data_IF_236028733381
#
_entry.id   IF_236028733381
#
_cell.length_a   1.000
_cell.length_b   1.000
_cell.length_c   1.000
_cell.angle_alpha   90.00
_cell.angle_beta   90.00
_cell.angle_gamma   90.00
#
_symmetry.space_group_name_H-M   'P 1'
#
loop_
_entity.id
_entity.type
_entity.pdbx_description
1 polymer ?
#
# COMPACT_ATOMS: atom_id res chain seq x y z
N UNK A 1 -15.70 22.57 -0.80
CA UNK A 1 -14.85 21.85 -1.35
C UNK A 1 -15.40 20.53 -1.45
N UNK A 2 -15.14 20.08 -2.49
CA UNK A 2 -15.52 18.83 -2.81
C UNK A 2 -14.50 18.06 -2.22
N UNK A 3 -14.71 16.80 -2.02
CA UNK A 3 -13.37 15.44 -1.59
C UNK A 3 -13.76 14.34 -2.73
N UNK A 4 -13.08 13.93 -3.34
CA UNK A 4 -12.51 12.31 -4.05
C UNK A 4 -12.28 11.50 -3.20
N UNK A 5 -12.59 10.21 -2.95
CA UNK A 5 -12.22 9.02 -2.53
C UNK A 5 -11.86 8.06 -2.97
N UNK A 6 -10.53 7.52 -3.58
CA UNK A 6 -9.91 6.52 -4.05
C UNK A 6 -9.43 5.36 -3.42
N UNK A 7 -9.93 4.77 -3.65
CA UNK A 7 -9.39 3.23 -2.47
C UNK A 7 -8.98 2.65 -3.76
N UNK A 8 -7.73 1.81 -3.45
CA UNK A 8 -7.14 1.07 -4.47
C UNK A 8 -6.87 -0.03 -3.29
N UNK A 9 -6.70 -1.32 -3.60
CA UNK A 9 -6.82 -2.48 -3.08
C UNK A 9 -4.98 -2.89 -3.36
N UNK A 10 -4.78 -3.72 -2.78
CA UNK A 10 -3.00 -3.95 -3.35
C UNK A 10 -3.03 -4.97 -4.42
N UNK A 11 -3.60 -5.73 -5.07
CA UNK A 11 -3.84 -6.48 -6.27
C UNK A 11 -4.01 -5.53 -7.00
N UNK A 12 -5.01 -4.54 -7.19
CA UNK A 12 -4.61 -3.43 -7.96
C UNK A 12 -3.42 -2.02 -8.19
N UNK A 13 -3.08 -2.81 -7.12
CA UNK A 13 -1.50 -1.53 -6.72
C UNK A 13 -0.82 -2.33 -8.12
N UNK A 14 -0.56 -3.56 -8.22
CA UNK A 14 0.20 -4.51 -9.54
C UNK A 14 0.24 -3.60 -10.86
N UNK A 15 -1.04 -3.42 -11.04
CA UNK A 15 -1.37 -2.81 -12.39
C UNK A 15 -1.04 -1.36 -12.63
N UNK A 16 -0.72 -0.68 -11.60
CA UNK A 16 -0.07 1.10 -11.61
C UNK A 16 1.42 0.85 -10.66
N UNK A 17 1.94 0.05 -11.18
CA UNK A 17 3.33 0.33 -10.45
C UNK A 17 3.65 0.63 -9.50
N UNK A 18 2.50 0.83 -8.65
CA UNK A 18 2.66 1.53 -7.24
C UNK A 18 3.59 0.56 -6.05
N UNK A 19 4.47 1.42 -5.30
CA UNK A 19 5.24 1.03 -4.40
C UNK A 19 4.84 1.16 -2.81
N UNK A 20 4.99 0.21 -1.94
CA UNK A 20 4.59 0.69 -0.74
C UNK A 20 5.73 0.36 0.80
N UNK A 21 6.16 1.14 0.99
CA UNK A 21 7.23 0.84 1.60
C UNK A 21 6.93 1.57 3.05
N UNK A 22 6.83 0.46 4.56
CA UNK A 22 6.93 0.86 5.69
C UNK A 22 7.58 0.21 6.54
N UNK A 23 7.53 0.56 7.75
CA UNK A 23 9.04 -0.31 8.89
C UNK A 23 7.47 -1.26 9.58
N UNK A 24 8.80 -1.83 9.51
CA UNK A 24 8.32 -3.84 10.11
C UNK A 24 7.65 -2.98 11.47
N UNK A 25 5.87 -3.54 11.73
CA UNK A 25 5.49 -3.13 12.89
C UNK A 25 5.90 -3.52 14.03
N UNK A 26 6.26 -4.78 14.02
CA UNK A 26 6.92 -5.51 15.40
C UNK A 26 8.33 -5.04 15.77
N UNK A 27 9.51 -4.93 14.68
CA UNK A 27 10.80 -4.15 15.26
C UNK A 27 10.98 -3.04 14.79
N UNK A 28 9.96 -2.50 14.35
CA UNK A 28 9.72 -0.70 13.73
C UNK A 28 11.27 -0.34 13.36
N UNK A 29 12.38 -1.38 13.19
CA UNK A 29 13.40 -0.70 12.66
C UNK A 29 14.21 -1.31 11.07
N UNK A 30 13.61 -2.32 11.07
CA UNK A 30 13.71 -2.58 9.31
C UNK A 30 12.70 -2.35 8.20
N UNK A 31 12.87 -1.68 7.49
CA UNK A 31 12.27 -1.47 6.26
C UNK A 31 11.51 -2.56 5.31
N UNK A 32 10.29 -2.89 5.03
CA UNK A 32 10.03 -4.07 4.35
C UNK A 32 9.33 -2.81 3.39
N UNK A 33 9.33 -3.53 1.66
CA UNK A 33 9.10 -2.61 0.81
C UNK A 33 8.18 -3.46 -0.09
N UNK A 34 6.81 -3.43 -0.57
CA UNK A 34 5.89 -4.06 -1.88
C UNK A 34 6.55 -3.61 -2.85
N UNK A 35 6.67 -4.59 -4.14
CA UNK A 35 6.88 -3.77 -5.71
C UNK A 35 5.67 -5.01 -6.22
N UNK A 36 5.26 -4.13 -7.31
CA UNK A 36 4.36 -5.10 -8.25
C UNK A 36 4.96 -6.01 -9.23
N UNK A 37 6.21 -6.18 -9.00
CA UNK A 37 6.64 -7.49 -9.24
C UNK A 37 6.75 -9.02 -8.30
N UNK A 38 6.45 -8.38 -7.28
CA UNK A 38 6.09 -9.29 -6.45
C UNK A 38 4.51 -10.14 -7.00
N UNK A 39 4.55 -11.08 -7.60
CA UNK A 39 3.22 -12.07 -7.95
C UNK A 39 2.13 -12.37 -6.58
N UNK A 40 0.92 -12.35 -7.08
CA UNK A 40 0.06 -12.28 -5.78
C UNK A 40 0.21 -13.58 -4.81
N UNK A 41 0.39 -14.84 -5.71
CA UNK A 41 1.29 -16.21 -5.18
C UNK A 41 2.15 -16.10 -4.14
N UNK A 42 2.93 -15.04 -4.21
CA UNK A 42 4.41 -15.00 -3.60
C UNK A 42 3.72 -14.00 -2.45
N UNK A 43 2.72 -13.49 -2.35
CA UNK A 43 2.15 -12.45 -0.69
C UNK A 43 1.56 -13.46 0.25
N UNK A 44 2.35 -14.50 0.64
CA UNK A 44 2.64 -15.69 1.40
C UNK A 44 2.88 -15.35 2.86
N UNK A 45 3.00 -13.68 3.23
CA UNK A 45 3.60 -13.12 4.06
C UNK A 45 4.67 -12.27 3.51
N UNK A 46 5.68 -11.74 4.56
CA UNK A 46 6.91 -11.73 4.36
C UNK A 46 7.51 -11.28 5.66
N UNK A 47 8.50 -11.87 5.42
CA UNK A 47 9.01 -12.23 7.10
C UNK A 47 10.49 -11.11 6.82
N UNK A 48 10.66 -10.57 7.94
CA UNK A 48 11.52 -9.77 8.74
C UNK A 48 12.52 -10.23 8.43
N UNK A 49 13.46 -10.00 8.19
CA UNK A 49 14.88 -9.82 7.72
C UNK A 49 16.08 -9.68 9.27
N UNK A 50 15.07 -8.65 10.09
CA UNK A 50 15.85 -8.75 11.61
C UNK A 50 15.30 -9.13 13.14
N UNK A 51 13.78 -9.42 12.64
CA UNK A 51 13.31 -10.31 13.82
C UNK A 51 12.46 -11.15 13.61
N UNK A 52 12.81 -12.02 12.59
CA UNK A 52 11.90 -12.82 11.74
C UNK A 52 10.38 -13.17 11.80
N UNK A 53 9.70 -11.49 12.46
CA UNK A 53 8.29 -11.75 12.03
C UNK A 53 7.80 -11.95 10.81
N UNK A 54 7.14 -13.29 10.68
CA UNK A 54 6.49 -13.35 9.71
C UNK A 54 5.10 -12.20 9.41
N UNK A 55 5.06 -11.36 8.56
CA UNK A 55 4.33 -10.38 8.48
C UNK A 55 2.72 -10.44 7.10
N UNK A 56 1.73 -10.99 7.62
CA UNK A 56 0.59 -11.21 6.61
C UNK A 56 -0.12 -10.06 6.36
N UNK A 57 -0.12 -9.81 5.43
CA UNK A 57 -1.15 -7.93 4.66
C UNK A 57 -2.20 -8.78 4.09
N UNK A 58 -3.60 -8.86 5.61
CA UNK A 58 -5.04 -9.27 5.04
C UNK A 58 -5.39 -7.55 4.58
N UNK A 59 -5.65 -7.33 3.65
CA UNK A 59 -6.88 -6.74 3.31
C UNK A 59 -6.34 -5.31 2.84
N UNK A 60 -5.02 -4.65 2.81
CA UNK A 60 -4.84 -3.79 2.87
C UNK A 60 -5.32 -2.70 1.23
N UNK A 61 -5.60 -2.08 1.28
CA UNK A 61 -6.20 -0.69 0.60
C UNK A 61 -5.46 0.78 0.64
N UNK A 62 -4.32 1.35 -0.25
CA UNK A 62 -4.47 2.62 -0.37
C UNK A 62 -5.48 3.55 -0.17
N UNK A 63 -5.84 4.60 0.54
CA UNK A 63 -7.24 5.29 0.38
C UNK A 63 -6.42 7.02 -0.08
N UNK A 64 -6.54 6.97 -1.21
CA UNK A 64 -6.66 8.50 -1.29
C UNK A 64 -7.71 9.65 -1.24
N UNK A 65 -7.21 10.34 -0.21
CA UNK A 65 -7.80 11.74 -0.48
C UNK A 65 -7.53 12.61 -0.70
N UNK A 66 -8.08 13.39 -1.95
CA UNK A 66 -8.11 14.42 -2.31
C UNK A 66 -9.16 15.83 -2.07
N UNK A 67 -8.85 16.67 -2.08
CA UNK A 67 -9.55 18.28 -2.19
C UNK A 67 -9.66 18.76 -3.53
N UNK A 68 -10.91 18.81 -4.08
CA UNK A 68 -10.94 19.34 -5.24
C UNK A 68 -11.35 20.83 -4.81
N UNK A 69 -10.82 21.80 -5.74
CA UNK A 69 -11.40 23.17 -6.05
C UNK A 69 -13.04 23.03 -6.81
N UNK A 70 -14.00 23.94 -6.52
CA UNK A 70 -15.14 24.01 -7.41
C UNK A 70 -14.88 24.03 -8.86
N UNK A 71 -15.51 23.45 -9.58
CA UNK A 71 -15.18 23.78 -11.21
C UNK A 71 -15.31 25.32 -11.22
N UNK A 72 -14.59 26.31 -11.92
CA UNK A 72 -14.48 27.63 -12.58
C UNK A 72 -15.83 27.84 -13.31
N UNK A 73 -17.15 27.56 -13.09
CA UNK A 73 -18.05 28.22 -14.24
C UNK A 73 -17.48 28.83 -15.22
N UNK A 74 -17.24 27.99 -16.03
CA UNK A 74 -16.64 28.67 -17.82
C UNK A 74 -18.46 29.05 -19.02
#
# INVERSE_FOLDING_TARGET
MHRVVDKISLDRLMDRDLKVSFLCPYCKSTRITLTASQTMDSWNGIDCSKCEAHILLDSVSLVVIKETLPPEDL
#
